data_IF_053714477516
#
_entry.id   IF_053714477516
#
_cell.length_a   1.000
_cell.length_b   1.000
_cell.length_c   1.000
_cell.angle_alpha   90.00
_cell.angle_beta   90.00
_cell.angle_gamma   90.00
#
_symmetry.space_group_name_H-M   'P 1'
#
loop_
_entity.id
_entity.type
_entity.pdbx_description
1 polymer ?
#
# COMPACT_ATOMS: atom_id res chain seq x y z
N UNK A 1 -68.99 -41.34 28.61
CA UNK A 1 -69.73 -40.60 27.15
C UNK A 1 -68.33 -41.05 26.29
N UNK A 2 -69.48 -41.47 25.07
CA UNK A 2 -68.56 -41.62 23.65
C UNK A 2 -67.40 -42.28 23.40
N UNK A 3 -67.81 -43.77 23.10
CA UNK A 3 -68.12 -43.85 21.97
C UNK A 3 -66.66 -44.46 20.85
N UNK A 4 -65.99 -45.60 20.75
CA UNK A 4 -66.92 -46.29 19.61
C UNK A 4 -66.08 -45.92 18.48
N UNK A 5 -65.22 -46.57 17.77
CA UNK A 5 -65.15 -47.40 16.32
C UNK A 5 -63.86 -48.43 16.04
N UNK A 6 -64.49 -49.65 15.82
CA UNK A 6 -63.72 -50.57 14.79
C UNK A 6 -64.01 -50.09 13.93
N UNK A 7 -63.03 -50.00 12.99
CA UNK A 7 -62.83 -49.94 11.63
C UNK A 7 -61.75 -50.70 10.93
N UNK A 8 -62.44 -51.82 10.08
CA UNK A 8 -61.50 -53.21 9.42
C UNK A 8 -61.77 -53.13 7.91
N UNK A 9 -60.85 -53.89 7.82
CA UNK A 9 -60.19 -54.27 5.92
C UNK A 9 -59.40 -53.11 5.04
N UNK A 10 -58.52 -53.61 4.49
CA UNK A 10 -58.14 -54.41 3.07
C UNK A 10 -56.68 -53.60 2.59
N UNK A 11 -56.17 -55.07 2.38
CA UNK A 11 -55.48 -55.73 1.14
C UNK A 11 -54.48 -53.69 0.55
N UNK A 12 -53.86 -54.27 -0.29
CA UNK A 12 -52.59 -54.13 -1.10
C UNK A 12 -51.69 -55.33 -0.84
N UNK A 13 -51.50 -56.03 -1.95
CA UNK A 13 -50.28 -56.91 -1.94
C UNK A 13 -49.09 -55.36 -2.91
N UNK A 14 -47.69 -55.73 -2.47
CA UNK A 14 -47.02 -54.60 -3.58
C UNK A 14 -45.38 -55.41 -3.01
N UNK A 15 -45.42 -56.85 -4.17
CA UNK A 15 -44.14 -57.00 -4.68
C UNK A 15 -43.18 -56.38 -4.55
N UNK A 16 -42.22 -57.61 -3.66
CA UNK A 16 -40.97 -57.21 -3.72
C UNK A 16 -40.04 -57.03 -5.15
N UNK A 17 -39.33 -56.13 -4.67
CA UNK A 17 -37.50 -55.70 -5.33
C UNK A 17 -37.20 -55.41 -4.14
N UNK A 18 -36.09 -56.91 -4.38
CA UNK A 18 -34.72 -56.95 -3.88
C UNK A 18 -33.99 -56.24 -4.45
N UNK A 19 -33.98 -54.76 -4.46
CA UNK A 19 -32.28 -53.92 -4.24
C UNK A 19 -31.15 -54.60 -3.67
N UNK A 20 -30.73 -55.63 -4.06
CA UNK A 20 -29.29 -55.80 -3.48
C UNK A 20 -28.31 -54.87 -3.36
N UNK A 21 -28.52 -53.98 -2.37
CA UNK A 21 -27.12 -53.24 -2.10
C UNK A 21 -26.38 -53.92 -2.06
N UNK A 22 -25.28 -54.03 -3.18
CA UNK A 22 -23.78 -54.49 -3.41
C UNK A 22 -22.78 -53.69 -2.37
N UNK A 23 -22.90 -54.30 -1.16
CA UNK A 23 -21.82 -53.80 -0.17
C UNK A 23 -20.47 -54.01 -0.62
N UNK A 24 -20.02 -52.81 -1.42
CA UNK A 24 -18.41 -53.10 -1.85
C UNK A 24 -17.66 -52.74 -0.69
N UNK A 25 -17.52 -53.60 0.14
CA UNK A 25 -16.24 -54.14 1.16
C UNK A 25 -14.91 -53.31 0.27
N UNK A 26 -14.66 -51.85 -0.06
CA UNK A 26 -13.52 -52.05 -0.16
C UNK A 26 -12.10 -52.31 0.60
N UNK A 27 -11.25 -52.72 0.32
CA UNK A 27 -10.40 -53.30 0.95
C UNK A 27 -9.14 -52.47 0.89
N UNK A 28 -9.69 -51.75 1.95
CA UNK A 28 -8.44 -50.14 2.19
C UNK A 28 -7.06 -51.10 1.89
N UNK A 29 -6.17 -50.92 1.45
CA UNK A 29 -4.97 -51.36 1.19
C UNK A 29 -3.99 -51.28 2.53
N UNK A 30 -4.09 -52.53 2.73
CA UNK A 30 -2.62 -52.14 4.00
C UNK A 30 -1.23 -51.54 3.69
N UNK A 31 -1.00 -51.06 2.41
CA UNK A 31 0.22 -50.37 1.45
C UNK A 31 0.13 -48.70 2.61
N UNK A 32 -1.00 -48.17 2.32
CA UNK A 32 -1.07 -46.87 2.43
C UNK A 32 -0.85 -46.70 4.06
N UNK A 33 -0.72 -47.70 5.12
CA UNK A 33 -1.01 -47.51 6.68
C UNK A 33 1.31 -47.32 6.86
N UNK A 34 1.79 -47.82 6.46
CA UNK A 34 3.09 -47.99 6.68
C UNK A 34 3.54 -46.98 5.66
N UNK A 35 3.08 -46.53 4.70
CA UNK A 35 4.15 -45.30 3.95
C UNK A 35 3.81 -44.04 4.79
N UNK A 36 2.77 -43.88 5.35
CA UNK A 36 2.46 -43.24 6.18
C UNK A 36 3.09 -43.29 7.44
N UNK A 37 3.89 -43.93 8.36
CA UNK A 37 4.30 -44.21 9.37
C UNK A 37 6.11 -44.02 9.35
N UNK A 38 5.93 -44.28 7.97
CA UNK A 38 7.87 -43.70 7.42
C UNK A 38 8.08 -42.63 7.46
N UNK A 39 6.83 -41.53 6.88
CA UNK A 39 7.02 -40.73 6.72
C UNK A 39 7.49 -40.07 7.86
N UNK A 40 6.36 -39.81 9.17
CA UNK A 40 6.68 -39.43 10.44
C UNK A 40 7.44 -39.82 11.02
N UNK A 41 7.96 -41.33 11.17
CA UNK A 41 9.22 -41.83 11.47
C UNK A 41 11.04 -40.77 10.58
N UNK A 42 11.07 -40.35 8.97
CA UNK A 42 11.77 -39.67 9.11
C UNK A 42 11.52 -38.26 9.29
N UNK A 43 10.65 -37.39 9.11
CA UNK A 43 10.11 -36.45 9.48
C UNK A 43 10.63 -35.93 11.07
N UNK A 44 10.51 -36.77 11.87
CA UNK A 44 10.87 -36.43 13.14
C UNK A 44 12.26 -36.69 13.57
N UNK A 45 13.11 -37.76 12.94
CA UNK A 45 14.67 -37.54 12.68
C UNK A 45 15.32 -36.81 11.95
N UNK A 46 14.38 -36.04 10.86
CA UNK A 46 14.98 -34.53 10.29
C UNK A 46 14.79 -33.26 11.20
N UNK A 47 13.70 -33.07 11.78
CA UNK A 47 13.19 -32.34 12.93
C UNK A 47 14.30 -32.32 14.37
N UNK A 48 14.68 -33.12 14.99
CA UNK A 48 15.39 -33.96 15.67
C UNK A 48 16.99 -33.71 15.62
N UNK A 49 16.82 -33.46 14.49
CA UNK A 49 18.46 -33.59 13.94
C UNK A 49 19.49 -32.09 14.46
N UNK A 50 20.24 -32.20 15.15
CA UNK A 50 21.44 -31.35 15.11
C UNK A 50 21.59 -30.38 14.05
N UNK A 51 21.82 -31.09 12.73
CA UNK A 51 21.75 -30.14 11.60
C UNK A 51 20.77 -29.27 11.36
N UNK A 52 19.34 -29.73 11.64
CA UNK A 52 18.16 -28.96 11.40
C UNK A 52 18.18 -27.86 12.30
N UNK A 53 18.42 -28.01 13.73
CA UNK A 53 18.55 -27.16 14.71
C UNK A 53 19.29 -26.06 14.74
N UNK A 54 20.46 -26.41 13.80
CA UNK A 54 22.05 -25.63 13.44
C UNK A 54 21.50 -24.63 12.81
N UNK A 55 20.93 -25.18 11.81
CA UNK A 55 20.68 -24.56 10.25
C UNK A 55 19.33 -23.17 10.67
N UNK A 56 18.13 -23.76 11.49
CA UNK A 56 17.15 -22.81 11.86
C UNK A 56 17.55 -21.90 12.92
N UNK A 57 18.75 -22.25 13.92
CA UNK A 57 19.03 -21.03 14.50
C UNK A 57 19.82 -19.90 13.54
N UNK A 58 20.50 -20.16 12.78
CA UNK A 58 21.80 -19.57 11.14
C UNK A 58 20.44 -18.83 10.52
N UNK A 59 19.09 -19.16 10.03
CA UNK A 59 17.88 -18.75 9.64
C UNK A 59 17.58 -17.80 10.45
N UNK A 60 17.41 -17.57 11.45
CA UNK A 60 16.85 -16.99 12.73
C UNK A 60 17.53 -15.65 12.88
N UNK A 61 18.77 -15.93 13.00
CA UNK A 61 19.99 -14.94 13.14
C UNK A 61 19.94 -13.88 12.02
N UNK A 62 20.02 -14.76 10.52
CA UNK A 62 19.54 -13.85 9.49
C UNK A 62 18.78 -13.30 9.54
N UNK A 63 17.41 -13.44 9.43
CA UNK A 63 16.26 -12.69 9.44
C UNK A 63 16.41 -11.14 10.32
N UNK A 64 16.87 -11.80 11.65
CA UNK A 64 17.07 -10.58 12.95
C UNK A 64 18.09 -9.77 12.54
N UNK A 65 18.56 -9.85 11.32
CA UNK A 65 20.02 -9.35 10.80
C UNK A 65 19.54 -8.16 9.69
N UNK A 66 18.93 -9.33 8.83
CA UNK A 66 18.07 -8.20 7.47
C UNK A 66 17.38 -7.87 7.88
N UNK A 67 16.18 -7.79 8.89
CA UNK A 67 14.80 -7.48 8.98
C UNK A 67 15.48 -5.44 9.82
N UNK A 68 16.00 -5.33 10.31
CA UNK A 68 16.63 -3.92 10.74
C UNK A 68 17.37 -3.24 9.61
N UNK A 69 18.12 -3.58 8.75
CA UNK A 69 18.79 -3.16 7.55
C UNK A 69 17.44 -2.77 6.31
N UNK A 70 16.55 -3.46 6.32
CA UNK A 70 15.52 -3.55 5.25
C UNK A 70 14.64 -2.49 5.69
N UNK A 71 14.29 -2.38 7.00
CA UNK A 71 14.02 -0.75 7.48
C UNK A 71 14.13 0.26 7.50
N UNK A 72 15.73 0.28 7.81
CA UNK A 72 16.65 1.38 7.48
C UNK A 72 16.60 2.01 6.17
N UNK A 73 16.55 1.23 4.83
CA UNK A 73 16.67 0.96 3.67
C UNK A 73 15.64 1.63 3.07
N UNK A 74 14.53 1.29 3.17
CA UNK A 74 13.19 1.73 3.51
C UNK A 74 12.43 2.96 3.88
N UNK A 75 13.19 3.26 5.41
CA UNK A 75 13.20 4.88 5.67
C UNK A 75 13.95 5.69 4.63
N UNK A 76 15.12 5.60 4.49
CA UNK A 76 15.99 6.70 3.19
C UNK A 76 15.34 7.02 2.57
N UNK A 77 14.78 5.65 1.22
CA UNK A 77 13.61 6.05 0.29
C UNK A 77 13.05 6.57 0.44
N UNK A 78 11.76 6.82 1.74
CA UNK A 78 10.80 7.72 1.49
C UNK A 78 11.22 9.26 1.83
N UNK A 79 12.61 9.18 2.53
CA UNK A 79 12.85 10.61 2.39
C UNK A 79 13.19 11.17 1.41
N UNK A 80 14.19 10.41 0.66
CA UNK A 80 14.44 11.10 -0.90
C UNK A 80 14.01 11.06 -1.75
N UNK A 81 12.78 10.31 -2.15
CA UNK A 81 12.10 10.39 -2.68
C UNK A 81 11.43 11.87 -2.56
N UNK A 82 11.33 12.37 -1.60
CA UNK A 82 10.50 13.43 -1.37
C UNK A 82 11.51 14.76 -1.68
N UNK A 83 12.61 14.85 -1.66
CA UNK A 83 13.48 15.79 -1.86
C UNK A 83 14.03 15.82 -3.31
N UNK A 84 13.56 16.19 -4.38
CA UNK A 84 14.02 16.78 -5.67
C UNK A 84 14.24 18.50 -5.61
N UNK A 85 15.99 17.58 -5.71
CA UNK A 85 16.59 19.19 -5.26
C UNK A 85 16.82 19.24 -6.95
N UNK A 86 16.06 20.41 -7.27
CA UNK A 86 16.63 21.23 -8.20
C UNK A 86 17.27 22.15 -8.52
N UNK A 87 18.46 22.58 -9.01
CA UNK A 87 18.88 23.88 -9.47
C UNK A 87 17.62 25.19 -9.61
N UNK A 88 18.21 26.25 -8.72
CA UNK A 88 17.43 27.42 -9.00
C UNK A 88 17.13 27.64 -10.40
N UNK A 89 17.92 27.82 -11.22
CA UNK A 89 18.31 28.10 -12.91
C UNK A 89 17.12 26.96 -13.29
N UNK A 90 17.05 25.74 -13.23
CA UNK A 90 15.78 24.66 -13.68
C UNK A 90 14.81 25.13 -12.96
N UNK A 91 14.27 25.59 -11.95
CA UNK A 91 12.86 26.05 -11.51
C UNK A 91 13.04 27.03 -12.61
N UNK A 92 13.60 28.24 -12.70
CA UNK A 92 13.26 29.61 -13.40
C UNK A 92 13.30 28.95 -14.92
N UNK A 93 13.97 27.85 -15.35
CA UNK A 93 13.96 27.71 -16.79
C UNK A 93 12.51 27.13 -17.23
N UNK A 94 12.10 26.33 -16.38
CA UNK A 94 10.24 25.72 -16.56
C UNK A 94 9.32 26.14 -16.46
N UNK A 95 9.16 27.51 -15.24
CA UNK A 95 8.48 29.00 -14.75
C UNK A 95 8.63 29.47 -15.77
N UNK A 96 9.29 30.23 -16.92
CA UNK A 96 9.95 30.57 -18.11
C UNK A 96 9.21 30.34 -19.01
N UNK A 97 9.17 28.58 -19.32
CA UNK A 97 7.71 27.95 -20.61
C UNK A 97 6.47 28.08 -20.41
N UNK A 98 6.26 28.53 -19.16
CA UNK A 98 4.26 28.35 -18.62
C UNK A 98 4.07 30.20 -18.83
N UNK A 99 5.15 31.18 -18.39
CA UNK A 99 4.96 32.49 -17.78
C UNK A 99 5.93 33.32 -18.78
N UNK A 100 5.58 35.05 -18.89
CA UNK A 100 6.40 35.62 -19.31
C UNK A 100 7.31 36.16 -17.84
N UNK A 101 8.43 35.82 -17.58
CA UNK A 101 9.29 36.42 -16.26
C UNK A 101 9.60 37.85 -16.64
N UNK A 102 9.68 38.44 -15.40
CA UNK A 102 10.22 40.16 -15.48
C UNK A 102 11.67 39.63 -15.69
N UNK A 103 12.65 41.05 -16.29
CA UNK A 103 13.82 40.94 -16.72
C UNK A 103 14.54 41.12 -15.53
N UNK A 104 15.52 40.16 -15.33
CA UNK A 104 16.28 40.28 -14.28
C UNK A 104 16.23 38.40 -13.28
N UNK A 105 17.01 38.82 -12.16
CA UNK A 105 17.08 37.64 -11.41
C UNK A 105 16.38 37.51 -10.40
N UNK A 106 15.23 36.46 -9.84
CA UNK A 106 14.15 36.62 -8.74
C UNK A 106 14.91 36.78 -7.07
N UNK A 107 14.51 37.97 -6.58
CA UNK A 107 14.77 38.40 -5.22
C UNK A 107 14.86 36.86 -4.31
N UNK A 108 14.08 36.34 -4.10
CA UNK A 108 14.39 34.99 -3.55
C UNK A 108 13.21 33.88 -4.58
N UNK A 109 14.06 32.52 -4.48
CA UNK A 109 13.44 31.45 -4.68
C UNK A 109 13.20 30.69 -3.13
N UNK A 110 12.08 30.20 -3.01
CA UNK A 110 11.74 29.89 -1.50
C UNK A 110 10.63 28.39 -1.63
N UNK A 111 11.36 27.40 -1.27
CA UNK A 111 10.37 26.26 -0.48
C UNK A 111 9.62 26.20 0.08
N UNK A 112 8.27 26.46 0.22
CA UNK A 112 7.41 26.01 0.80
C UNK A 112 7.44 24.64 2.24
N UNK A 113 7.66 25.42 3.26
CA UNK A 113 7.85 23.95 4.44
C UNK A 113 6.48 23.80 5.14
N UNK A 114 5.77 24.69 5.41
CA UNK A 114 4.43 24.42 6.13
C UNK A 114 3.23 25.79 5.37
N UNK A 115 2.38 24.90 4.54
CA UNK A 115 1.93 25.47 3.34
C UNK A 115 0.31 25.88 4.25
N UNK A 116 -0.16 25.18 5.61
CA UNK A 116 -1.16 25.58 6.36
C UNK A 116 -1.33 27.33 7.23
N UNK A 117 0.30 27.34 7.47
CA UNK A 117 0.57 28.98 7.96
C UNK A 117 0.71 29.80 7.19
N UNK A 118 0.83 29.53 5.55
CA UNK A 118 1.21 30.81 4.58
C UNK A 118 -0.54 30.93 4.11
N UNK A 119 -1.58 29.47 4.15
CA UNK A 119 -2.32 29.83 3.46
C UNK A 119 -3.83 30.99 4.59
N UNK A 120 -3.50 30.89 6.12
CA UNK A 120 -4.20 31.37 6.81
C UNK A 120 -3.39 33.33 6.99
N UNK A 121 -2.25 33.69 5.90
CA UNK A 121 -1.85 34.94 5.98
C UNK A 121 -2.22 35.35 4.95
N UNK A 122 -3.02 35.20 3.81
CA UNK A 122 -3.61 35.90 2.59
C UNK A 122 -3.91 34.77 1.54
N UNK A 123 -5.17 34.63 1.15
CA UNK A 123 -5.70 34.03 -0.18
C UNK A 123 -4.84 33.71 -1.19
N UNK A 124 -3.46 34.42 -1.68
CA UNK A 124 -2.99 34.29 -2.98
C UNK A 124 -1.84 32.70 -2.51
N UNK A 125 -1.70 31.80 -0.91
CA UNK A 125 -1.87 31.23 -1.03
C UNK A 125 -2.22 29.64 -0.56
N UNK A 126 -3.64 30.23 -1.03
CA UNK A 126 -4.70 28.68 -0.88
C UNK A 126 -4.55 27.26 -1.26
N UNK A 127 -4.06 27.61 -2.63
CA UNK A 127 -3.55 26.39 -3.77
C UNK A 127 -2.40 25.48 -3.33
N UNK A 128 -1.58 26.15 -2.68
CA UNK A 128 0.10 26.05 -1.87
C UNK A 128 -0.52 24.69 -1.11
N UNK A 129 0.85 23.52 -1.75
CA UNK A 129 1.32 22.50 -0.80
C UNK A 129 2.66 22.66 -0.19
N UNK A 130 2.87 21.99 0.97
CA UNK A 130 4.35 21.70 1.22
C UNK A 130 5.39 21.08 -0.45
N UNK A 131 6.15 21.79 -0.30
CA UNK A 131 7.28 21.26 -1.40
C UNK A 131 7.03 22.27 -2.72
N UNK A 132 5.80 23.01 -2.80
CA UNK A 132 6.13 23.93 -3.66
C UNK A 132 7.17 25.64 -4.02
N UNK A 133 7.13 25.70 -4.56
CA UNK A 133 8.48 27.18 -4.74
C UNK A 133 7.36 28.44 -4.82
N UNK A 134 7.81 29.67 -4.33
CA UNK A 134 7.55 30.71 -4.62
C UNK A 134 8.84 31.49 -4.64
N UNK A 135 8.32 31.77 -6.50
CA UNK A 135 9.69 32.79 -6.93
C UNK A 135 8.84 34.09 -6.36
N UNK A 136 9.66 35.05 -5.88
CA UNK A 136 9.74 36.19 -6.02
C UNK A 136 10.66 37.42 -7.02
N UNK A 137 10.26 38.15 -7.63
CA UNK A 137 10.66 39.28 -8.39
C UNK A 137 9.90 40.20 -7.40
N UNK A 138 10.77 41.56 -7.81
CA UNK A 138 10.36 42.69 -7.50
C UNK A 138 9.02 43.62 -7.97
N UNK A 139 8.23 43.12 -9.21
CA UNK A 139 7.28 43.53 -9.62
C UNK A 139 6.07 42.00 -9.51
N UNK A 140 6.69 40.67 -9.49
CA UNK A 140 5.51 39.91 -9.37
C UNK A 140 6.04 38.51 -8.32
N UNK A 141 5.25 38.06 -7.59
CA UNK A 141 5.20 36.71 -6.85
C UNK A 141 4.61 35.91 -7.86
N UNK A 142 5.13 34.04 -7.70
CA UNK A 142 4.89 33.00 -8.54
C UNK A 142 4.79 32.30 -7.72
N UNK A 143 3.77 31.30 -7.59
CA UNK A 143 3.68 30.52 -6.69
C UNK A 143 3.89 29.27 -8.09
N UNK A 144 4.71 28.17 -8.21
CA UNK A 144 5.19 26.89 -8.70
C UNK A 144 5.16 25.55 -8.32
N UNK A 145 4.36 24.21 -8.94
CA UNK A 145 4.15 22.93 -8.13
C UNK A 145 5.36 22.47 -9.14
N UNK A 146 6.49 22.09 -8.98
CA UNK A 146 7.20 21.30 -9.68
C UNK A 146 7.00 19.91 -10.10
N UNK A 147 5.82 19.37 -9.04
CA UNK A 147 5.46 18.04 -9.33
C UNK A 147 4.81 18.03 -10.63
N UNK A 148 4.02 18.70 -10.46
CA UNK A 148 2.50 18.98 -11.66
C UNK A 148 2.89 19.30 -12.90
N UNK A 149 4.49 20.42 -12.57
CA UNK A 149 5.13 21.42 -13.89
C UNK A 149 3.76 22.52 -13.68
N UNK A 150 3.22 23.19 -12.62
CA UNK A 150 2.11 24.15 -13.03
C UNK A 150 2.43 25.31 -12.33
N UNK A 151 1.68 26.35 -12.63
CA UNK A 151 1.97 27.43 -12.46
C UNK A 151 0.36 27.77 -10.88
N UNK A 152 0.56 27.83 -10.10
CA UNK A 152 -0.85 27.75 -9.06
C UNK A 152 -1.09 28.96 -8.93
N UNK A 153 -0.58 30.26 -8.95
CA UNK A 153 -0.76 31.41 -8.44
C UNK A 153 0.49 32.70 -9.03
N UNK A 154 -0.38 33.74 -9.83
CA UNK A 154 0.66 34.66 -9.97
C UNK A 154 -0.04 35.82 -9.38
N UNK A 155 0.60 36.81 -8.51
CA UNK A 155 0.19 38.18 -8.08
C UNK A 155 1.49 38.73 -8.48
N UNK A 156 0.80 40.09 -9.16
CA UNK A 156 1.75 41.73 -9.55
C UNK A 156 2.18 42.50 -8.27
N UNK A 157 3.15 42.59 -7.94
CA UNK A 157 3.08 43.61 -6.60
C UNK A 157 3.44 44.79 -6.94
N UNK A 158 3.91 45.22 -7.67
CA UNK A 158 4.22 46.60 -8.64
C UNK A 158 3.02 47.80 -7.93
N UNK A 159 4.33 47.92 -6.90
CA UNK A 159 3.83 49.79 -6.16
C UNK A 159 2.94 50.59 -6.33
N UNK A 160 1.18 50.57 -6.36
CA UNK A 160 0.58 51.66 -6.70
C UNK A 160 1.78 52.49 -5.85
N UNK A 161 2.21 53.39 -6.69
CA UNK A 161 2.61 55.03 -6.27
C UNK A 161 1.44 56.00 -6.34
N UNK A 162 0.98 56.28 -5.16
CA UNK A 162 -0.19 57.37 -5.07
C UNK A 162 0.12 58.50 -5.87
N UNK A 163 -0.02 58.73 -7.29
CA UNK A 163 -0.68 60.18 -7.43
C UNK A 163 -0.97 60.94 -6.69
N UNK A 164 0.31 62.13 -5.95
CA UNK A 164 -0.62 62.52 -5.37
C UNK A 164 -0.49 64.43 -6.25
#
# INVERSE_FOLDING_TARGET
>A
MKNSARVNQSSKSKVTKTTKSVVKRTRASSVSKSVKNYGKKSLRAVLLSHTFHTGFRAIIISILVLAPFYGVYAYIGKTVANEIVISKSQILERVATHTILPVGNPEAVVRVQDAESLKRQNSFYDQVKSGDYIIMYKSLAIIYDLRSDQILAIKNITERVPIR
#
